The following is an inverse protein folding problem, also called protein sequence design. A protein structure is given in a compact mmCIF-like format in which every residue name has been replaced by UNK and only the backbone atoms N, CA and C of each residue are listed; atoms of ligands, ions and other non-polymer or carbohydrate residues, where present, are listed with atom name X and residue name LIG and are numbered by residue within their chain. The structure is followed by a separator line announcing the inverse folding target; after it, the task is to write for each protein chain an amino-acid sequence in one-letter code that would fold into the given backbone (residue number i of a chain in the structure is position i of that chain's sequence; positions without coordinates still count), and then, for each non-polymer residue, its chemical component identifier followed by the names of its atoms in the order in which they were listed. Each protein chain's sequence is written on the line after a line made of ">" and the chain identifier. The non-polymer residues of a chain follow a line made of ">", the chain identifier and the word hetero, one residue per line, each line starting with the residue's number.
data_IF_566367635343
#
_entry.id   IF_566367635343
#
_cell.length_a   1.000
_cell.length_b   1.000
_cell.length_c   1.000
_cell.angle_alpha   90.00
_cell.angle_beta   90.00
_cell.angle_gamma   90.00
#
_symmetry.space_group_name_H-M   'P 1'
#
loop_
_entity.id
_entity.type
_entity.pdbx_description
1 polymer ?
#
# COMPACT_ATOMS: atom_id res chain seq x y z
N UNK A 1 -12.38 15.45 -13.58
CA UNK A 1 -13.20 13.64 -13.78
C UNK A 1 -11.99 13.22 -14.48
N UNK A 2 -11.36 12.00 -14.30
CA UNK A 2 -10.85 10.86 -15.11
C UNK A 2 -11.22 9.95 -14.93
N UNK A 3 -12.22 9.59 -16.10
CA UNK A 3 -13.16 8.25 -16.13
C UNK A 3 -12.67 7.30 -16.75
N UNK A 4 -11.03 7.41 -17.06
CA UNK A 4 -10.00 6.15 -18.01
C UNK A 4 -9.30 6.07 -16.75
N UNK A 5 -9.01 6.73 -15.71
CA UNK A 5 -7.84 6.41 -14.40
C UNK A 5 -7.95 4.90 -14.31
N UNK A 6 -6.77 4.18 -13.85
CA UNK A 6 -6.66 3.16 -13.53
C UNK A 6 -6.20 3.48 -12.46
N UNK A 7 -6.84 2.16 -11.64
CA UNK A 7 -6.12 2.70 -9.71
C UNK A 7 -5.81 1.53 -9.28
N UNK A 8 -4.66 1.46 -8.30
CA UNK A 8 -4.63 0.44 -7.47
C UNK A 8 -4.55 0.87 -5.81
N UNK A 9 -5.16 0.48 -5.43
CA UNK A 9 -5.77 0.39 -4.20
C UNK A 9 -5.05 -0.26 -3.42
N UNK A 10 -3.85 -0.26 -2.23
CA UNK A 10 -3.27 -1.06 -1.28
C UNK A 10 -2.68 -0.67 0.13
N UNK A 11 -2.53 -1.24 0.67
CA UNK A 11 -1.36 -0.81 1.59
C UNK A 11 -1.04 -1.89 3.14
N UNK A 12 -0.87 -1.82 3.94
CA UNK A 12 -0.51 -2.47 5.06
C UNK A 12 -0.94 -2.95 6.77
N UNK A 13 -2.01 -2.38 6.56
CA UNK A 13 -2.52 -2.29 7.88
C UNK A 13 -3.62 -3.59 7.69
N UNK A 14 -3.15 -4.19 8.16
CA UNK A 14 -3.30 -5.59 8.81
C UNK A 14 -3.76 -5.78 10.44
N UNK A 15 -3.86 -7.07 10.59
CA UNK A 15 -4.56 -7.24 12.44
C UNK A 15 -3.57 -6.88 13.11
N UNK A 16 -4.41 -5.80 14.06
CA UNK A 16 -3.70 -5.45 15.00
C UNK A 16 -2.58 -3.79 14.81
N UNK A 17 -3.33 -3.28 13.86
CA UNK A 17 -2.49 -2.45 13.35
C UNK A 17 -3.42 -1.32 13.51
N UNK A 18 -4.63 -1.35 14.33
CA UNK A 18 -5.37 -0.29 15.27
C UNK A 18 -5.73 1.01 14.67
N UNK A 19 -5.53 1.09 13.11
CA UNK A 19 -6.42 2.58 13.14
C UNK A 19 -7.27 3.18 13.40
N UNK A 20 -7.37 4.62 13.49
CA UNK A 20 -8.04 5.41 14.54
C UNK A 20 -7.87 4.54 16.31
N UNK A 21 -7.54 4.42 16.77
CA UNK A 21 -7.18 3.53 18.00
C UNK A 21 -5.96 3.79 19.21
N UNK A 22 -6.09 3.80 20.23
CA UNK A 22 -4.92 4.27 20.72
C UNK A 22 -3.63 4.02 20.72
N UNK A 23 -3.85 2.51 20.27
CA UNK A 23 -2.57 1.65 19.80
C UNK A 23 -1.90 1.64 18.49
N UNK A 24 -2.29 2.59 17.62
CA UNK A 24 -2.05 2.65 16.25
C UNK A 24 -0.84 2.59 15.96
N UNK A 25 -0.47 1.14 15.02
CA UNK A 25 0.92 0.74 14.58
C UNK A 25 1.37 0.65 13.28
N UNK A 26 2.69 -0.22 12.62
CA UNK A 26 2.81 0.03 11.72
C UNK A 26 3.54 -1.62 11.60
N UNK A 27 3.21 -2.44 10.60
CA UNK A 27 4.19 -3.71 10.81
C UNK A 27 4.90 -3.38 9.46
N UNK A 28 6.57 -3.28 10.11
CA UNK A 28 7.39 -3.10 9.21
C UNK A 28 7.85 -4.12 8.01
N UNK A 29 7.76 -5.54 8.61
CA UNK A 29 7.61 -6.05 7.38
C UNK A 29 6.57 -6.16 6.16
N UNK A 30 5.61 -6.17 6.22
CA UNK A 30 4.43 -5.84 5.43
C UNK A 30 4.72 -4.46 4.84
N UNK A 31 5.22 -3.62 5.62
CA UNK A 31 5.03 -2.20 4.69
C UNK A 31 6.38 -1.98 3.52
N UNK A 32 7.54 -2.47 4.41
CA UNK A 32 8.71 -2.85 2.89
C UNK A 32 8.16 -3.86 2.08
N UNK A 33 7.48 -4.92 2.10
CA UNK A 33 6.57 -5.71 1.15
C UNK A 33 5.92 -4.99 -0.07
N UNK A 34 4.98 -4.16 0.80
CA UNK A 34 4.02 -3.44 0.03
C UNK A 34 4.85 -2.45 -0.69
N UNK A 35 6.01 -1.88 -0.27
CA UNK A 35 6.34 -0.55 -1.07
C UNK A 35 7.46 -1.23 -2.00
N UNK A 36 8.04 -2.54 -1.72
CA UNK A 36 9.32 -3.35 -3.29
C UNK A 36 7.63 -3.57 -4.28
N UNK A 37 6.81 -3.87 -3.46
CA UNK A 37 5.10 -4.36 -5.11
C UNK A 37 4.90 -2.97 -5.71
N UNK A 38 4.93 -1.96 -4.96
CA UNK A 38 4.10 -0.51 -5.91
C UNK A 38 5.46 -0.12 -6.35
N UNK A 39 6.96 -0.34 -6.44
CA UNK A 39 7.76 0.07 -6.86
C UNK A 39 8.06 -0.93 -8.25
N UNK A 40 7.95 -2.42 -7.79
CA UNK A 40 7.98 -3.22 -9.03
C UNK A 40 6.66 -2.82 -10.41
N UNK A 41 5.10 -2.69 -9.75
CA UNK A 41 4.33 -2.28 -10.74
C UNK A 41 4.55 -0.77 -10.90
N UNK A 42 5.03 -0.24 -10.32
CA UNK A 42 5.09 1.58 -11.64
C UNK A 42 6.42 1.37 -12.25
N UNK A 43 7.71 0.38 -12.07
CA UNK A 43 8.57 0.46 -13.16
C UNK A 43 7.43 -0.74 -14.35
N UNK A 44 7.04 -1.13 -13.95
CA UNK A 44 6.19 -2.08 -15.08
C UNK A 44 5.46 -1.22 -15.78
N UNK A 45 5.44 -0.20 -15.73
CA UNK A 45 4.16 0.32 -16.70
C UNK A 45 4.52 1.46 -17.71
N UNK A 46 5.74 1.35 -17.92
CA UNK A 46 6.56 1.70 -18.91
C UNK A 46 7.71 0.55 -19.56
N UNK A 47 6.80 -0.66 -19.62
CA UNK A 47 7.77 -1.50 -19.98
C UNK A 47 7.40 -2.19 -21.58
#
# INVERSE_FOLDING_TARGET
>A
KYPNANFLVTGSLGPGGNAHGPDEKLHIPATKAVTTCLAAAIASLNA
#
